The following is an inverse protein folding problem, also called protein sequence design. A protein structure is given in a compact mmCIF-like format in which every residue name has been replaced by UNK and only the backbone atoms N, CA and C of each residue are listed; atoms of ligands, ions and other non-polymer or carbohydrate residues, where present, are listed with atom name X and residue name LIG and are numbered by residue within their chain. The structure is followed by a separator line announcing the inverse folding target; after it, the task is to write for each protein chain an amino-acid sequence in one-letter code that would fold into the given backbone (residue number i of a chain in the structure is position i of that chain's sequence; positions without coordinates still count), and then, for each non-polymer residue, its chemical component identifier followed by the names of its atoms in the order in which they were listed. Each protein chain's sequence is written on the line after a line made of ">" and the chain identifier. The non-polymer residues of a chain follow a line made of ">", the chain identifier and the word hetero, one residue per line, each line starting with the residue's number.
data_IF_575275136046
#
_entry.id   IF_575275136046
#
_cell.length_a   1.000
_cell.length_b   1.000
_cell.length_c   1.000
_cell.angle_alpha   90.00
_cell.angle_beta   90.00
_cell.angle_gamma   90.00
#
_symmetry.space_group_name_H-M   'P 1'
#
loop_
_entity.id
_entity.type
_entity.pdbx_description
1 polymer ?
#
# COMPACT_ATOMS: atom_id res chain seq x y z
N UNK A 1 2.62 5.44 -9.69
CA UNK A 1 3.01 4.39 -9.01
C UNK A 1 3.62 4.50 -7.56
N UNK A 2 5.18 5.15 -7.95
CA UNK A 2 6.18 5.67 -6.60
C UNK A 2 5.67 6.55 -6.04
N UNK A 3 4.63 7.23 -6.75
CA UNK A 3 4.10 8.65 -5.20
C UNK A 3 2.84 7.56 -4.51
N UNK A 4 1.97 7.16 -5.16
CA UNK A 4 1.18 6.24 -4.43
C UNK A 4 2.04 5.44 -3.48
N UNK A 5 2.56 4.54 -3.66
CA UNK A 5 3.41 4.11 -2.38
C UNK A 5 4.18 4.88 -1.53
N UNK A 6 4.74 5.80 -1.76
CA UNK A 6 5.13 6.28 -0.80
C UNK A 6 4.51 7.67 0.01
N UNK A 7 3.08 8.30 -0.42
CA UNK A 7 2.42 8.68 -0.04
C UNK A 7 1.14 7.87 0.83
N UNK A 8 1.17 6.33 0.48
CA UNK A 8 0.42 5.31 1.48
C UNK A 8 1.03 5.27 2.37
N UNK A 9 2.53 4.57 2.04
CA UNK A 9 3.49 4.20 3.29
C UNK A 9 3.56 4.98 3.98
N UNK A 10 3.69 6.78 3.69
CA UNK A 10 3.85 7.75 4.66
C UNK A 10 2.55 8.23 5.01
N UNK A 11 1.24 7.95 4.94
CA UNK A 11 0.42 8.46 5.19
C UNK A 11 0.11 7.13 6.12
N UNK A 12 0.39 5.90 5.96
CA UNK A 12 0.19 4.66 7.01
C UNK A 12 1.41 5.17 8.09
N UNK A 13 2.31 5.37 7.58
CA UNK A 13 3.47 5.47 8.64
C UNK A 13 2.93 6.88 9.81
N UNK A 14 2.49 8.18 9.03
CA UNK A 14 1.56 8.54 10.15
C UNK A 14 0.69 8.82 10.90
N UNK A 15 -0.43 7.47 10.40
CA UNK A 15 -0.94 6.95 11.00
C UNK A 15 -0.12 5.80 12.80
N UNK A 16 1.23 6.17 12.47
CA UNK A 16 1.74 5.23 13.66
C UNK A 16 2.19 6.61 14.65
N UNK A 17 2.43 7.80 14.23
CA UNK A 17 2.85 9.11 14.64
C UNK A 17 1.27 9.89 15.36
N UNK A 18 0.22 9.05 14.82
CA UNK A 18 -0.88 10.08 16.00
C UNK A 18 -1.30 10.32 16.88
N UNK A 19 -0.36 9.65 17.90
CA UNK A 19 -1.00 9.15 19.44
C UNK A 19 0.78 9.92 20.24
N UNK A 20 0.95 11.10 20.72
CA UNK A 20 1.65 11.73 21.53
C UNK A 20 1.92 13.06 21.50
N UNK A 21 1.09 13.55 20.87
CA UNK A 21 1.30 15.18 21.16
C UNK A 21 -0.06 15.84 22.31
N UNK A 22 0.14 15.15 23.31
CA UNK A 22 -0.52 16.11 24.64
C UNK A 22 0.76 15.18 25.66
N UNK A 23 0.99 16.15 26.36
CA UNK A 23 2.36 16.58 26.78
C UNK A 23 2.23 15.13 28.13
N UNK A 24 3.38 14.11 28.10
CA UNK A 24 3.43 13.62 29.62
C UNK A 24 5.12 13.89 29.70
N UNK A 25 5.28 14.46 31.23
CA UNK A 25 6.37 14.72 31.38
C UNK A 25 7.48 13.09 31.28
N UNK A 26 9.03 13.63 30.87
CA UNK A 26 9.82 12.77 30.99
C UNK A 26 10.28 12.46 32.19
N UNK A 27 9.90 11.84 32.89
CA UNK A 27 10.94 11.12 33.89
C UNK A 27 10.90 9.30 34.00
N UNK A 28 11.51 8.46 33.48
CA UNK A 28 11.91 7.11 33.85
C UNK A 28 10.32 5.72 33.26
N UNK A 29 10.65 6.18 32.02
CA UNK A 29 9.78 5.11 31.70
C UNK A 29 10.87 3.60 30.96
N UNK A 30 11.55 2.56 31.62
CA UNK A 30 11.83 1.56 30.87
C UNK A 30 11.24 1.49 29.98
N UNK A 31 12.09 0.91 29.05
CA UNK A 31 11.83 0.89 27.91
C UNK A 31 11.44 -1.06 27.84
N UNK A 32 9.74 -1.21 28.27
CA UNK A 32 9.16 -1.96 28.02
C UNK A 32 8.85 -2.29 26.68
N UNK A 33 9.34 -3.35 25.79
CA UNK A 33 8.84 -3.06 24.47
C UNK A 33 7.96 -2.93 24.17
N UNK A 34 7.58 -1.30 23.51
CA UNK A 34 6.47 -0.55 22.46
C UNK A 34 5.95 -1.82 21.90
N UNK A 35 4.93 -2.42 22.09
CA UNK A 35 4.71 -2.70 21.09
C UNK A 35 3.59 -1.94 20.10
N UNK A 36 4.32 -1.74 18.90
CA UNK A 36 3.77 -0.72 17.89
C UNK A 36 2.70 -1.15 17.45
N UNK A 37 1.42 -1.19 18.34
CA UNK A 37 0.32 -1.85 18.03
C UNK A 37 -0.11 -0.86 15.88
N UNK A 38 0.02 -1.72 14.97
CA UNK A 38 -0.38 -1.37 14.19
C UNK A 38 -2.13 -1.32 14.29
N UNK A 39 -2.76 0.33 13.69
CA UNK A 39 -3.94 -0.02 13.63
C UNK A 39 -5.01 -1.12 12.50
N UNK A 40 -5.70 -1.92 13.49
CA UNK A 40 -6.52 -3.31 13.09
C UNK A 40 -6.74 -3.34 11.87
N UNK A 41 -6.93 -2.37 11.23
CA UNK A 41 -7.21 -2.28 9.34
C UNK A 41 -5.89 -2.70 8.80
N UNK A 42 -4.88 -1.37 9.16
CA UNK A 42 -3.21 -2.30 8.37
C UNK A 42 -3.14 -3.97 8.68
N UNK A 43 -3.57 -4.65 10.19
CA UNK A 43 -3.33 -5.74 10.48
C UNK A 43 -3.76 -6.65 9.98
N UNK A 44 -5.52 -5.99 9.27
CA UNK A 44 -6.37 -7.06 8.27
C UNK A 44 -5.85 -7.42 6.97
N UNK A 45 -5.53 -5.69 6.29
CA UNK A 45 -4.88 -6.37 5.41
C UNK A 45 -3.76 -7.06 5.02
N UNK A 46 -2.91 -7.06 6.03
CA UNK A 46 -1.44 -7.63 5.74
C UNK A 46 -2.15 -9.46 6.54
N UNK A 47 -2.75 -9.76 7.15
CA UNK A 47 -3.37 -11.13 7.48
C UNK A 47 -4.05 -11.70 6.03
N UNK A 48 -4.69 -10.60 5.62
CA UNK A 48 -5.67 -11.32 4.16
C UNK A 48 -6.12 -9.97 3.21
N UNK A 49 -4.72 -9.91 2.80
CA UNK A 49 -4.49 -9.49 1.27
C UNK A 49 -5.31 -9.48 0.41
N UNK A 50 -5.98 -8.85 0.01
CA UNK A 50 -6.69 -8.81 -1.47
C UNK A 50 -6.50 -8.32 -2.20
N UNK A 51 -6.76 -8.73 -3.42
CA UNK A 51 -6.07 -8.35 -5.21
C UNK A 51 -4.79 -8.98 -5.38
N UNK A 52 -4.20 -9.68 -4.35
CA UNK A 52 -2.97 -10.44 -4.73
C UNK A 52 -2.88 -11.52 -5.78
N UNK A 53 -1.98 -11.06 -6.72
CA UNK A 53 -2.16 -12.36 -7.68
C UNK A 53 -1.34 -11.12 -9.36
N UNK A 54 -1.63 -12.08 -10.21
CA UNK A 54 -1.01 -11.40 -11.36
C UNK A 54 -1.92 -11.87 -12.66
N UNK A 55 -2.31 -10.06 -13.36
CA UNK A 55 -3.30 -10.80 -14.56
C UNK A 55 -2.22 -10.80 -16.07
N UNK A 56 -2.64 -11.41 -16.90
CA UNK A 56 -2.65 -11.84 -17.96
C UNK A 56 -1.82 -11.02 -19.01
N UNK A 57 -0.29 -11.04 -19.14
CA UNK A 57 -0.12 -9.49 -19.89
C UNK A 57 -0.19 -9.43 -21.16
N UNK A 58 -0.78 -10.55 -22.04
CA UNK A 58 -1.35 -10.48 -22.85
C UNK A 58 -2.36 -9.65 -23.27
N UNK A 59 -3.26 -9.54 -22.69
CA UNK A 59 -4.47 -9.05 -22.54
C UNK A 59 -3.91 -7.44 -23.17
N UNK A 60 -4.30 -6.68 -23.97
CA UNK A 60 -4.04 -4.89 -24.27
C UNK A 60 -5.08 -4.05 -23.36
N UNK A 61 -5.78 -4.99 -23.12
CA UNK A 61 -6.11 -3.51 -21.97
C UNK A 61 -5.36 -3.71 -20.15
N UNK A 62 -4.85 -4.65 -20.10
CA UNK A 62 -3.94 -4.93 -19.02
C UNK A 62 -2.34 -3.71 -18.81
N UNK A 63 -2.14 -2.86 -18.42
CA UNK A 63 -1.36 -2.29 -17.62
C UNK A 63 -0.53 -2.77 -16.84
N UNK A 64 0.87 -3.26 -17.20
CA UNK A 64 1.81 -3.55 -16.17
C UNK A 64 2.77 -2.32 -15.83
N UNK A 65 2.94 -1.79 -14.25
CA UNK A 65 3.68 -1.09 -13.74
C UNK A 65 4.93 -1.43 -12.65
N UNK A 66 6.06 -1.57 -12.86
CA UNK A 66 7.17 -2.44 -11.88
C UNK A 66 7.64 -1.46 -11.38
N UNK A 67 7.69 -1.08 -10.21
CA UNK A 67 8.37 0.06 -9.03
C UNK A 67 9.44 -0.84 -8.23
N UNK A 68 10.66 -0.62 -8.01
CA UNK A 68 11.64 -1.04 -7.49
C UNK A 68 12.85 -1.03 -7.88
N UNK A 69 14.34 -1.60 -7.64
CA UNK A 69 15.22 -2.04 -7.60
C UNK A 69 15.48 -3.33 -7.20
N UNK A 70 15.87 -4.72 -7.89
CA UNK A 70 16.44 -5.89 -7.67
C UNK A 70 17.36 -6.04 -6.56
N UNK A 71 17.81 -4.57 -6.89
CA UNK A 71 19.32 -4.52 -5.96
C UNK A 71 18.89 -4.58 -4.17
N UNK A 72 17.62 -4.00 -4.21
CA UNK A 72 17.50 -3.36 -2.95
C UNK A 72 16.18 -4.35 -1.91
N UNK A 73 15.68 -5.38 -2.60
CA UNK A 73 14.88 -6.29 -2.28
C UNK A 73 14.01 -5.61 -2.20
N UNK A 74 13.14 -4.86 -2.35
CA UNK A 74 12.09 -4.02 -2.32
C UNK A 74 11.31 -4.31 -3.91
N UNK A 75 10.86 -4.75 -4.50
CA UNK A 75 10.24 -4.73 -5.63
C UNK A 75 9.19 -5.60 -5.80
N UNK A 76 7.87 -4.08 -6.26
CA UNK A 76 6.82 -4.01 -6.47
C UNK A 76 6.13 -4.23 -7.67
N UNK A 77 5.11 -5.46 -8.43
CA UNK A 77 4.58 -5.35 -9.73
C UNK A 77 3.08 -5.00 -9.32
N UNK A 78 2.29 -3.88 -10.33
CA UNK A 78 1.33 -4.13 -10.05
C UNK A 78 0.66 -4.21 -11.29
N UNK A 79 -0.63 -4.44 -11.55
CA UNK A 79 -0.98 -4.95 -12.97
C UNK A 79 -2.61 -4.19 -12.82
N UNK A 80 -3.14 -3.58 -13.61
CA UNK A 80 -4.22 -2.68 -13.59
C UNK A 80 -5.32 -3.26 -15.22
N UNK A 81 -6.12 -3.97 -15.25
CA UNK A 81 -6.63 -3.54 -16.49
C UNK A 81 -7.88 -2.20 -16.15
N UNK A 82 -7.72 -2.17 -17.21
CA UNK A 82 -8.82 -0.80 -17.77
C UNK A 82 -9.76 -1.08 -19.35
N UNK A 83 -10.70 -0.81 -18.72
CA UNK A 83 -11.77 -0.79 -19.86
C UNK A 83 -12.47 0.47 -20.14
N UNK A 84 -12.84 0.79 -20.79
CA UNK A 84 -13.67 2.45 -21.43
C UNK A 84 -13.19 3.34 -20.19
N UNK A 85 -11.86 3.87 -20.30
CA UNK A 85 -11.66 5.02 -18.98
C UNK A 85 -11.79 3.94 -17.41
N UNK A 86 -12.05 3.32 -17.27
CA UNK A 86 -12.56 2.73 -15.78
C UNK A 86 -11.73 1.40 -15.33
N UNK A 87 -11.02 1.21 -14.37
CA UNK A 87 -10.60 0.38 -13.67
C UNK A 87 -11.41 -0.63 -13.17
N UNK A 88 -11.30 -1.46 -13.89
CA UNK A 88 -12.19 -2.83 -13.65
C UNK A 88 -11.51 -3.53 -12.62
N UNK A 89 -10.20 -4.16 -12.39
CA UNK A 89 -9.32 -5.07 -11.81
C UNK A 89 -8.20 -4.55 -11.84
N UNK A 90 -7.78 -5.14 -10.58
CA UNK A 90 -6.53 -4.45 -10.14
C UNK A 90 -5.57 -5.26 -9.38
N UNK A 91 -4.32 -5.87 -10.01
CA UNK A 91 -3.50 -7.34 -9.08
C UNK A 91 -2.43 -6.72 -8.79
N UNK A 92 -1.78 -7.07 -7.48
CA UNK A 92 -0.67 -6.49 -7.29
C UNK A 92 0.66 -7.98 -6.72
N UNK A 93 1.34 -7.90 -7.57
CA UNK A 93 2.59 -8.97 -6.44
C UNK A 93 3.66 -7.77 -5.63
N UNK A 94 4.17 -8.00 -4.56
CA UNK A 94 5.14 -6.88 -3.92
C UNK A 94 6.09 -8.24 -3.27
N UNK A 95 7.31 -7.88 -3.53
CA UNK A 95 8.54 -8.65 -2.80
C UNK A 95 8.72 -7.85 -1.73
N UNK A 96 8.57 -7.74 -0.19
CA UNK A 96 9.23 -6.45 0.81
C UNK A 96 8.39 -6.62 2.08
N UNK A 97 8.91 -5.49 3.01
CA UNK A 97 8.05 -5.57 4.27
C UNK A 97 6.16 -5.80 4.21
N UNK A 98 6.00 -6.44 5.47
CA UNK A 98 4.51 -6.38 5.49
C UNK A 98 4.14 -5.04 5.72
N UNK A 99 4.31 -4.22 6.18
CA UNK A 99 3.73 -2.71 5.59
C UNK A 99 3.75 -2.83 3.75
N UNK A 100 4.24 -3.02 3.13
CA UNK A 100 4.20 -2.86 1.98
C UNK A 100 3.04 -3.11 1.45
N UNK A 101 2.85 -5.16 1.68
CA UNK A 101 1.87 -5.70 1.64
C UNK A 101 0.19 -5.23 1.73
N UNK A 102 0.22 -4.48 3.51
CA UNK A 102 -0.68 -4.04 3.63
C UNK A 102 -1.49 -2.67 2.71
N UNK A 103 -0.53 -1.89 2.76
CA UNK A 103 -0.57 -1.02 1.97
C UNK A 103 -0.96 -0.86 0.28
N UNK A 104 -0.48 -1.63 -0.26
CA UNK A 104 -0.39 -1.74 -1.44
C UNK A 104 -2.04 -2.37 -1.79
N UNK A 105 -2.59 -3.58 -0.65
CA UNK A 105 -3.74 -4.78 -0.74
C UNK A 105 -5.35 -2.86 -0.69
N UNK A 106 -4.77 -2.36 0.43
CA UNK A 106 -5.91 -0.74 0.90
C UNK A 106 -5.52 -0.37 -0.45
N UNK A 107 -4.76 0.28 -1.25
CA UNK A 107 -4.55 0.65 -2.17
C UNK A 107 -5.43 0.34 -3.57
N UNK A 108 -5.08 -0.95 -3.94
CA UNK A 108 -5.67 -1.77 -5.11
C UNK A 108 -7.17 -1.73 -4.61
N UNK A 109 -7.66 -2.12 -3.71
CA UNK A 109 -9.48 -2.07 -3.45
C UNK A 109 -9.65 -0.63 -3.58
N UNK A 110 -8.92 0.53 -3.25
CA UNK A 110 -9.62 2.09 -3.60
C UNK A 110 -9.79 1.97 -4.92
N UNK A 111 -8.47 1.47 -5.75
CA UNK A 111 -8.51 1.86 -7.00
C UNK A 111 -9.60 1.32 -7.70
N UNK A 112 -10.40 0.27 -7.35
CA UNK A 112 -10.95 -0.82 -7.95
C UNK A 112 -12.21 -0.10 -8.32
N UNK A 113 -12.83 0.02 -9.79
CA UNK A 113 -14.05 0.80 -10.39
C UNK A 113 -14.01 2.49 -10.28
N UNK A 114 -12.72 2.98 -9.93
CA UNK A 114 -12.22 4.59 -10.10
C UNK A 114 -12.08 4.31 -11.52
N UNK A 115 -12.11 5.91 -11.79
CA UNK A 115 -11.28 6.06 -13.23
C UNK A 115 -10.02 6.47 -13.43
N UNK A 116 -9.45 6.36 -14.44
CA UNK A 116 -7.47 6.40 -14.56
C UNK A 116 -7.26 8.20 -14.12
N UNK A 117 -8.37 9.06 -14.64
CA UNK A 117 -8.10 10.07 -13.75
C UNK A 117 -7.81 10.70 -12.63
N UNK A 118 -8.77 9.55 -11.32
CA UNK A 118 -8.72 9.72 -10.02
C UNK A 118 -7.91 8.93 -9.63
N UNK A 119 -7.26 7.80 -10.32
CA UNK A 119 -5.88 7.04 -10.00
C UNK A 119 -4.77 7.32 -10.08
N UNK A 120 -4.49 8.59 -10.98
CA UNK A 120 -3.65 9.88 -11.15
C UNK A 120 -3.93 10.77 -10.02
N UNK A 121 -4.62 11.06 -9.80
CA UNK A 121 -5.36 12.29 -8.96
C UNK A 121 -4.53 11.76 -7.10
N UNK A 122 -4.34 10.89 -6.86
CA UNK A 122 -3.75 10.31 -5.84
C UNK A 122 -2.16 10.80 -6.01
N UNK A 123 -2.03 11.80 -5.28
CA UNK A 123 -0.61 12.28 -5.01
C UNK A 123 0.10 11.66 -3.71
#
# INVERSE_FOLDING_TARGET
>A
VRCIYMYLCNRLQMLQVGILHHGLSLTGIRCTGAARLYHKNVLDHYKNPQNVGSLDPKDENVGTGVVGAPACGDVMKLQVRIQDGVVEDVKFRTFGCGSAIASSSYATQWLKGKTVEDALSLK
#
